data_IF_548467483147
#
_entry.id   IF_548467483147
#
_cell.length_a   1.000
_cell.length_b   1.000
_cell.length_c   1.000
_cell.angle_alpha   90.00
_cell.angle_beta   90.00
_cell.angle_gamma   90.00
#
_symmetry.space_group_name_H-M   'P 1'
#
loop_
_entity.id
_entity.type
_entity.pdbx_description
1 polymer ?
#
# COMPACT_ATOMS: atom_id res chain seq x y z
N UNK A 1 0.90 -10.67 22.03
CA UNK A 1 0.89 -10.13 20.36
C UNK A 1 1.10 -8.81 20.68
N UNK A 2 2.05 -8.38 19.12
CA UNK A 2 2.48 -6.95 19.06
C UNK A 2 1.53 -6.49 18.90
N UNK A 3 1.69 -4.61 19.33
CA UNK A 3 0.85 -4.17 19.37
C UNK A 3 0.68 -3.90 17.63
N UNK A 4 -0.77 -3.37 17.03
CA UNK A 4 -1.08 -3.00 15.39
C UNK A 4 -0.58 -1.38 15.09
N UNK A 5 0.41 -1.01 14.55
CA UNK A 5 0.79 0.15 14.77
C UNK A 5 -0.44 1.07 13.66
N UNK A 6 -1.06 0.38 12.73
CA UNK A 6 -2.33 0.83 12.29
C UNK A 6 -3.59 1.25 13.14
N UNK A 7 -3.67 0.33 14.51
CA UNK A 7 -4.74 0.58 15.36
C UNK A 7 -4.41 1.53 16.21
N UNK A 8 -3.30 1.72 16.54
CA UNK A 8 -2.76 3.00 17.58
C UNK A 8 -3.00 4.35 16.67
N UNK A 9 -2.12 4.47 15.49
CA UNK A 9 -2.48 5.68 14.97
C UNK A 9 -4.28 5.72 14.90
N UNK A 10 -4.82 4.91 14.37
CA UNK A 10 -6.50 5.26 14.25
C UNK A 10 -6.50 5.93 15.77
N UNK A 11 -6.86 5.28 17.17
CA UNK A 11 -7.22 5.86 18.51
C UNK A 11 -6.92 6.79 18.65
N UNK A 12 -5.53 7.35 18.00
CA UNK A 12 -4.95 8.73 18.02
C UNK A 12 -6.25 9.52 17.28
N UNK A 13 -6.27 9.50 16.04
CA UNK A 13 -6.82 10.47 15.18
C UNK A 13 -8.61 10.23 15.43
N UNK A 14 -8.88 9.46 16.21
CA UNK A 14 -10.37 9.53 16.86
C UNK A 14 -10.56 10.32 18.00
N UNK A 15 -9.33 10.26 18.30
CA UNK A 15 -8.93 11.40 20.19
C UNK A 15 -9.23 10.32 21.10
N UNK A 16 -9.14 9.13 21.15
CA UNK A 16 -8.36 8.26 22.10
C UNK A 16 -9.64 7.58 23.12
N UNK A 17 -11.17 7.84 22.14
CA UNK A 17 -12.05 6.97 22.80
C UNK A 17 -12.53 6.52 21.32
N UNK A 18 -12.84 5.43 21.59
CA UNK A 18 -13.11 4.49 20.23
C UNK A 18 -14.26 3.55 20.58
N UNK A 19 -14.84 3.11 19.31
CA UNK A 19 -15.47 1.62 19.32
C UNK A 19 -14.60 0.80 18.62
N UNK A 20 -14.84 -0.54 18.68
CA UNK A 20 -14.33 -1.98 17.53
C UNK A 20 -14.77 -1.03 16.26
N UNK A 21 -16.19 -0.64 15.70
CA UNK A 21 -16.78 0.16 15.01
C UNK A 21 -15.60 1.10 14.02
N UNK A 22 -15.78 2.09 15.30
CA UNK A 22 -14.85 3.22 14.92
C UNK A 22 -13.45 2.93 14.15
N UNK A 23 -12.42 1.97 14.79
CA UNK A 23 -11.45 1.47 14.22
C UNK A 23 -11.28 0.45 13.28
N UNK A 24 -12.36 -0.48 12.87
CA UNK A 24 -12.56 -1.47 12.00
C UNK A 24 -12.73 -0.56 10.80
N UNK A 25 -13.58 0.63 10.63
CA UNK A 25 -14.07 1.61 9.16
C UNK A 25 -12.91 2.55 9.25
N UNK A 26 -11.98 2.47 10.33
CA UNK A 26 -11.25 3.75 9.63
C UNK A 26 -9.95 3.19 9.36
N UNK A 27 -9.37 2.03 9.66
CA UNK A 27 -8.22 1.07 9.32
C UNK A 27 -8.42 0.11 8.09
N UNK A 28 -9.78 0.02 7.78
CA UNK A 28 -10.28 -1.09 7.12
C UNK A 28 -9.97 -2.54 7.51
N UNK A 29 -10.08 -2.76 8.79
CA UNK A 29 -9.79 -3.88 9.32
C UNK A 29 -10.85 -5.45 9.54
N UNK A 30 -10.47 -6.24 9.98
CA UNK A 30 -11.94 -6.91 9.94
C UNK A 30 -12.15 -6.61 11.64
N UNK A 31 -13.45 -6.83 11.89
CA UNK A 31 -14.08 -6.40 13.25
C UNK A 31 -13.43 -7.22 14.46
N UNK A 32 -13.23 -8.52 14.37
CA UNK A 32 -12.68 -9.23 15.31
C UNK A 32 -10.97 -8.98 15.32
N UNK A 33 -10.37 -8.68 14.58
CA UNK A 33 -8.68 -8.57 14.76
C UNK A 33 -8.73 -6.82 15.17
N UNK A 34 -9.54 -6.23 15.03
CA UNK A 34 -9.94 -4.68 15.83
C UNK A 34 -10.29 -5.06 16.90
N UNK A 35 -11.03 -5.57 17.66
CA UNK A 35 -11.65 -6.21 19.00
C UNK A 35 -10.62 -6.41 19.53
N UNK A 36 -9.65 -7.61 19.06
CA UNK A 36 -8.82 -8.41 19.95
C UNK A 36 -7.78 -7.52 19.99
N UNK A 37 -7.13 -6.57 18.91
CA UNK A 37 -6.23 -5.53 18.98
C UNK A 37 -6.60 -4.47 19.99
N UNK A 38 -7.86 -3.80 20.01
CA UNK A 38 -8.17 -3.15 20.70
C UNK A 38 -8.32 -3.59 22.24
N UNK A 39 -8.53 -4.66 22.45
CA UNK A 39 -8.14 -5.25 23.64
C UNK A 39 -7.23 -5.75 24.67
N UNK A 40 -6.38 -5.96 23.75
CA UNK A 40 -4.80 -6.21 24.10
C UNK A 40 -3.70 -4.78 24.03
N UNK A 41 -4.04 -4.11 23.40
CA UNK A 41 -3.83 -2.80 23.37
C UNK A 41 -4.31 -2.37 25.26
N UNK A 42 -5.93 -1.65 24.94
CA UNK A 42 -6.17 -1.75 26.39
C UNK A 42 -5.62 -2.31 27.85
N UNK A 43 -5.73 -3.84 27.45
CA UNK A 43 -4.69 -4.41 28.67
C UNK A 43 -3.47 -4.05 28.69
N UNK A 44 -2.19 -3.69 27.99
CA UNK A 44 -1.06 -3.29 27.82
C UNK A 44 -1.20 -2.09 28.52
N UNK A 45 -2.12 -1.36 27.75
CA UNK A 45 -1.42 0.66 27.93
C UNK A 45 -2.49 0.98 29.03
N UNK A 46 -3.39 0.18 29.82
CA UNK A 46 -4.09 0.97 31.31
C UNK A 46 -5.53 1.28 30.47
N UNK A 47 -5.78 1.20 29.44
CA UNK A 47 -7.14 1.68 28.19
C UNK A 47 -8.54 1.06 29.41
N UNK A 48 -9.26 1.79 29.24
CA UNK A 48 -10.54 2.03 30.39
C UNK A 48 -11.74 1.20 29.54
N UNK A 49 -11.97 -0.07 29.92
CA UNK A 49 -13.45 -0.37 29.32
C UNK A 49 -14.65 0.71 29.37
N UNK A 50 -15.68 1.33 29.13
CA UNK A 50 -16.62 1.83 29.15
C UNK A 50 -18.15 1.12 28.64
N UNK A 51 -19.18 0.69 29.32
CA UNK A 51 -20.16 0.13 28.57
C UNK A 51 -21.33 0.87 28.71
N UNK A 52 -22.16 0.88 27.42
CA UNK A 52 -23.46 1.56 27.35
C UNK A 52 -24.78 0.68 28.22
N UNK A 53 -25.93 1.63 27.88
CA UNK A 53 -27.11 1.19 28.20
C UNK A 53 -27.41 0.38 27.48
N UNK A 54 -26.88 0.29 26.38
CA UNK A 54 -27.00 -0.91 24.84
C UNK A 54 -26.41 -1.96 25.01
N UNK A 55 -25.57 -1.83 25.85
CA UNK A 55 -24.60 -3.24 25.85
C UNK A 55 -23.34 -3.24 24.88
N UNK A 56 -23.70 -2.08 24.35
CA UNK A 56 -22.26 -1.85 23.40
C UNK A 56 -20.93 -1.01 23.87
N UNK A 57 -20.08 -1.06 23.84
CA UNK A 57 -18.29 -0.87 24.33
C UNK A 57 -17.74 0.05 23.62
N UNK A 58 -16.94 1.51 24.70
CA UNK A 58 -16.44 2.25 24.41
C UNK A 58 -15.07 1.87 24.83
N UNK A 59 -13.35 2.30 24.18
CA UNK A 59 -12.18 1.62 25.35
C UNK A 59 -12.00 3.25 24.80
N UNK A 60 -11.66 3.74 26.28
CA UNK A 60 -11.02 5.11 26.55
C UNK A 60 -9.86 4.74 26.78
N UNK A 61 -8.22 5.45 26.09
CA UNK A 61 -7.20 5.19 26.11
C UNK A 61 -6.26 6.36 26.60
N UNK A 62 -5.38 6.64 27.75
CA UNK A 62 -4.79 7.07 28.18
C UNK A 62 -3.86 7.81 27.06
N UNK A 63 -4.34 9.63 27.01
CA UNK A 63 -3.08 10.25 26.06
C UNK A 63 -1.71 10.21 26.19
N UNK A 64 -1.12 9.43 26.89
CA UNK A 64 0.38 8.78 26.80
C UNK A 64 0.46 7.27 27.05
N UNK A 65 -0.10 6.65 25.89
CA UNK A 65 -0.55 5.15 26.20
C UNK A 65 0.67 4.71 24.96
N UNK A 66 1.07 5.23 24.03
CA UNK A 66 2.16 5.03 22.87
C UNK A 66 3.56 5.10 23.87
N UNK A 67 3.88 5.98 25.03
CA UNK A 67 4.66 5.85 25.66
C UNK A 67 4.80 4.51 26.84
N UNK A 68 3.95 4.52 27.25
CA UNK A 68 3.65 3.25 28.01
C UNK A 68 3.94 1.57 27.03
N UNK A 69 3.38 1.92 25.93
CA UNK A 69 3.60 0.72 25.12
C UNK A 69 5.14 0.73 25.06
N UNK A 70 5.48 1.72 24.80
CA UNK A 70 7.46 1.41 23.95
C UNK A 70 8.37 1.47 24.96
N UNK A 71 8.17 1.33 26.04
CA UNK A 71 8.95 0.94 27.12
C UNK A 71 8.22 -0.72 27.19
N UNK A 72 6.87 -1.34 26.79
CA UNK A 72 7.10 -2.71 27.15
C UNK A 72 8.03 -3.61 25.63
N UNK A 73 7.35 -2.80 24.54
CA UNK A 73 7.77 -3.55 23.28
C UNK A 73 8.93 -3.05 22.64
N UNK A 74 10.47 -4.32 22.89
CA UNK A 74 11.17 -3.71 21.97
C UNK A 74 11.58 -4.16 21.02
N UNK A 75 10.17 -5.17 20.29
CA UNK A 75 10.04 -5.15 18.77
C UNK A 75 10.09 -3.99 17.97
N UNK A 76 9.12 -2.72 18.60
CA UNK A 76 8.82 -1.41 18.44
C UNK A 76 9.82 -0.89 17.80
N UNK A 77 11.10 -1.15 18.33
CA UNK A 77 12.31 -0.46 18.58
C UNK A 77 13.35 -1.04 16.75
N UNK A 78 12.79 -2.66 17.14
CA UNK A 78 13.56 -3.69 16.09
C UNK A 78 13.52 -3.07 14.89
N UNK A 79 11.67 -3.08 14.51
CA UNK A 79 10.71 -2.82 13.02
C UNK A 79 11.53 -1.47 12.50
N UNK A 80 11.52 -0.31 13.46
CA UNK A 80 12.07 0.83 13.12
C UNK A 80 13.36 0.66 12.59
N UNK A 81 14.15 -0.14 12.89
CA UNK A 81 15.85 0.29 13.36
C UNK A 81 16.02 -0.51 11.81
N UNK A 82 15.04 -2.16 11.62
CA UNK A 82 15.43 -2.98 10.48
C UNK A 82 15.01 -1.89 8.98
N UNK A 83 13.71 -0.96 8.78
CA UNK A 83 13.27 -0.08 7.85
C UNK A 83 14.61 1.01 7.41
N UNK A 84 14.90 1.09 8.83
CA UNK A 84 16.54 2.27 8.35
C UNK A 84 17.45 1.39 7.50
N UNK A 85 18.15 0.43 8.66
CA UNK A 85 19.08 -0.16 7.86
C UNK A 85 18.44 -0.84 6.09
N UNK A 86 17.24 -1.24 6.23
CA UNK A 86 16.73 -1.64 4.41
C UNK A 86 16.74 -0.14 3.75
N UNK A 87 16.37 1.09 4.22
CA UNK A 87 16.65 1.97 3.27
C UNK A 87 18.17 1.88 2.78
N UNK A 88 19.14 2.20 3.58
CA UNK A 88 20.38 2.41 3.41
C UNK A 88 20.85 1.56 2.69
N UNK A 89 20.86 0.29 2.92
CA UNK A 89 21.33 -0.52 1.82
C UNK A 89 21.01 -0.73 0.27
N UNK A 90 19.38 -0.29 0.19
CA UNK A 90 18.62 -0.31 -0.75
C UNK A 90 19.46 0.79 -1.67
N UNK A 91 19.39 2.18 -0.76
CA UNK A 91 20.23 3.36 -1.51
C UNK A 91 21.45 3.27 -2.06
N UNK A 92 22.80 2.12 -0.76
CA UNK A 92 23.96 1.42 -1.65
C UNK A 92 23.89 0.96 -3.02
N UNK A 93 22.39 -0.33 -3.11
CA UNK A 93 22.69 -0.73 -4.35
C UNK A 93 22.19 0.40 -5.36
N UNK A 94 21.49 0.85 -5.14
CA UNK A 94 20.90 2.33 -5.93
C UNK A 94 21.80 3.04 -6.69
N UNK A 95 22.93 3.32 -6.10
CA UNK A 95 23.98 4.11 -6.47
C UNK A 95 25.05 2.91 -7.28
N UNK A 96 25.18 1.47 -6.71
CA UNK A 96 26.03 1.11 -7.07
C UNK A 96 25.99 1.12 -8.84
N UNK A 97 24.67 0.58 -9.39
CA UNK A 97 24.33 0.15 -10.44
C UNK A 97 25.01 1.39 -11.34
N UNK A 98 24.65 2.88 -11.27
CA UNK A 98 25.30 3.61 -11.79
C UNK A 98 26.63 4.05 -11.54
N UNK A 99 27.25 3.95 -10.48
CA UNK A 99 28.89 3.82 -10.27
C UNK A 99 29.02 2.25 -11.64
N UNK A 100 28.66 1.27 -11.11
CA UNK A 100 29.29 0.11 -11.82
C UNK A 100 28.93 0.82 -13.45
N UNK A 101 27.99 1.16 -14.22
CA UNK A 101 27.82 2.03 -15.15
C UNK A 101 29.08 2.69 -16.02
N UNK A 102 29.49 3.76 -14.58
CA UNK A 102 30.51 4.98 -15.18
C UNK A 102 31.82 4.22 -15.60
N UNK A 103 32.15 3.33 -14.24
CA UNK A 103 33.42 2.68 -14.43
C UNK A 103 33.34 1.79 -15.77
N UNK A 104 32.16 0.85 -16.22
CA UNK A 104 32.40 -0.04 -17.28
C UNK A 104 32.72 0.66 -18.24
N UNK A 105 31.95 1.74 -18.59
CA UNK A 105 32.56 3.03 -19.80
C UNK A 105 33.80 3.39 -19.72
N UNK A 106 34.40 3.51 -18.99
CA UNK A 106 35.54 4.42 -18.53
C UNK A 106 36.70 3.02 -18.42
N UNK A 107 36.39 1.94 -18.04
CA UNK A 107 37.41 1.06 -18.36
C UNK A 107 37.42 0.52 -19.97
N UNK A 108 36.49 0.46 -20.72
CA UNK A 108 36.18 -0.14 -21.76
C UNK A 108 37.17 1.11 -22.67
N UNK A 109 36.60 2.26 -22.82
CA UNK A 109 37.32 3.40 -23.50
C UNK A 109 38.61 3.83 -23.20
N UNK A 110 39.24 3.80 -21.88
CA UNK A 110 40.44 3.63 -21.53
C UNK A 110 40.67 2.38 -22.21
N UNK A 111 40.78 1.05 -22.14
CA UNK A 111 41.41 0.12 -22.86
C UNK A 111 40.91 0.71 -24.85
N UNK A 112 40.42 0.75 -24.82
CA UNK A 112 40.14 1.16 -26.47
C UNK A 112 41.33 2.05 -26.90
N UNK A 113 41.32 2.81 -25.71
CA UNK A 113 42.90 3.85 -26.12
C UNK A 113 44.24 3.70 -26.32
N UNK A 114 44.05 2.82 -24.70
CA UNK A 114 45.73 2.09 -25.15
C UNK A 114 45.89 1.01 -26.43
N UNK A 115 45.35 0.54 -26.57
CA UNK A 115 45.37 -0.20 -27.75
C UNK A 115 45.69 0.77 -29.25
N UNK A 116 44.54 1.29 -29.39
CA UNK A 116 44.76 2.33 -30.71
C UNK A 116 46.04 3.26 -30.16
N UNK A 117 46.69 3.68 -29.01
CA UNK A 117 48.15 4.58 -29.04
C UNK A 117 49.17 3.24 -29.34
N UNK A 118 48.96 2.36 -28.87
CA UNK A 118 50.01 1.08 -29.33
C UNK A 118 50.02 0.82 -30.69
N UNK A 119 48.63 0.61 -31.23
CA UNK A 119 48.69 0.05 -32.64
C UNK A 119 49.42 1.35 -33.89
N UNK A 120 48.80 3.16 -33.37
CA UNK A 120 49.32 3.71 -34.07
C UNK A 120 51.23 4.12 -33.56
N UNK A 121 51.70 3.62 -32.59
CA UNK A 121 52.87 3.82 -32.70
C UNK A 121 53.94 2.16 -33.52
N UNK A 122 53.27 1.22 -33.67
CA UNK A 122 53.79 0.25 -34.10
C UNK A 122 54.32 0.50 -36.19
N UNK A 123 54.53 1.41 -36.11
CA UNK A 123 55.30 1.74 -37.05
C UNK A 123 56.95 1.66 -37.64
N UNK A 124 57.66 0.72 -36.76
CA UNK A 124 58.46 0.08 -37.00
C UNK A 124 59.31 -0.75 -36.61
N UNK A 125 59.32 -2.46 -36.94
CA UNK A 125 60.66 -2.97 -36.64
C UNK A 125 59.63 -4.17 -37.46
N UNK A 126 60.31 -4.89 -38.65
CA UNK A 126 60.02 -6.43 -38.82
C UNK A 126 60.69 -7.28 -38.08
N UNK A 127 60.68 -8.59 -37.89
CA UNK A 127 61.30 -9.82 -37.94
C UNK A 127 60.31 -11.23 -37.20
N UNK A 128 61.14 -12.46 -37.74
CA UNK A 128 60.29 -12.97 -37.69
C UNK A 128 59.93 -14.34 -36.49
N UNK A 129 58.54 -15.03 -36.61
CA UNK A 129 58.34 -16.53 -36.21
C UNK A 129 59.29 -17.34 -35.19
N UNK A 130 58.48 -18.05 -34.09
CA UNK A 130 57.85 -19.50 -34.66
C UNK A 130 57.53 -19.73 -32.93
N UNK A 131 56.63 -20.29 -32.61
CA UNK A 131 55.96 -21.58 -31.62
C UNK A 131 55.39 -21.67 -30.33
N UNK A 132 54.33 -23.04 -31.01
CA UNK A 132 53.49 -23.48 -30.28
C UNK A 132 53.42 -23.57 -28.46
N UNK A 133 52.15 -24.27 -28.22
CA UNK A 133 51.25 -24.63 -27.75
C UNK A 133 51.72 -24.47 -25.86
N UNK A 134 50.50 -24.16 -25.15
CA UNK A 134 49.72 -24.99 -24.47
C UNK A 134 49.14 -24.81 -23.45
N UNK A 135 47.39 -25.69 -23.19
CA UNK A 135 47.41 -25.52 -21.73
C UNK A 135 46.19 -23.75 -20.94
N UNK A 136 45.15 -25.55 -20.28
CA UNK A 136 43.79 -24.51 -19.56
C UNK A 136 42.63 -24.01 -19.58
N UNK A 137 41.19 -25.01 -20.23
CA UNK A 137 41.17 -25.44 -18.72
C UNK A 137 39.78 -24.21 -18.23
N UNK A 138 38.23 -24.51 -18.41
CA UNK A 138 37.51 -22.91 -17.38
C UNK A 138 36.24 -24.20 -17.77
N UNK A 139 35.89 -24.95 -17.00
CA UNK A 139 34.67 -25.27 -16.48
C UNK A 139 33.46 -23.83 -16.60
N UNK A 140 32.71 -24.19 -17.06
CA UNK A 140 31.06 -23.27 -17.12
C UNK A 140 30.17 -23.96 -16.33
N UNK A 141 30.37 -23.36 -14.83
CA UNK A 141 29.10 -24.11 -13.88
C UNK A 141 27.94 -23.47 -14.24
N UNK A 142 27.02 -23.68 -15.07
CA UNK A 142 25.47 -23.13 -14.59
C UNK A 142 24.68 -23.56 -14.11
N UNK A 143 24.34 -23.47 -12.49
CA UNK A 143 23.35 -23.94 -11.87
C UNK A 143 22.55 -23.66 -12.00
N UNK A 144 21.55 -24.83 -12.42
CA UNK A 144 20.47 -24.67 -12.95
C UNK A 144 19.24 -24.45 -11.97
N UNK A 145 18.55 -22.88 -11.66
CA UNK A 145 17.86 -22.85 -10.40
C UNK A 145 17.07 -21.53 -11.10
N UNK A 146 17.01 -20.91 -12.35
CA UNK A 146 16.96 -19.45 -12.70
C UNK A 146 15.21 -20.11 -13.86
N UNK A 147 14.48 -20.57 -13.51
CA UNK A 147 13.00 -20.49 -14.03
C UNK A 147 12.32 -20.82 -12.78
N UNK A 148 11.45 -20.13 -12.10
CA UNK A 148 10.73 -19.88 -11.25
C UNK A 148 11.11 -18.62 -10.46
N UNK A 149 10.13 -17.54 -10.46
CA UNK A 149 9.75 -16.35 -9.83
C UNK A 149 11.16 -15.18 -10.13
N UNK A 150 11.73 -15.10 -11.30
CA UNK A 150 12.42 -14.26 -11.61
C UNK A 150 11.65 -12.36 -11.22
N UNK A 151 10.95 -12.70 -11.39
CA UNK A 151 9.52 -11.22 -11.53
C UNK A 151 9.60 -10.53 -10.25
N UNK A 152 10.05 -11.41 -8.87
CA UNK A 152 10.13 -10.50 -7.70
C UNK A 152 10.84 -9.77 -7.57
N UNK A 153 12.61 -9.78 -8.44
CA UNK A 153 13.28 -9.07 -8.73
C UNK A 153 12.51 -7.32 -8.76
N UNK A 154 11.12 -7.82 -9.85
CA UNK A 154 11.16 -6.28 -10.13
C UNK A 154 9.66 -5.82 -9.43
N UNK A 155 9.51 -6.30 -8.28
CA UNK A 155 8.81 -6.06 -7.21
C UNK A 155 9.29 -5.86 -6.40
N UNK A 156 10.15 -4.36 -6.01
CA UNK A 156 10.85 -3.79 -4.36
C UNK A 156 9.57 -3.87 -3.72
N UNK A 157 9.32 -4.81 -2.82
CA UNK A 157 8.23 -4.36 -1.57
C UNK A 157 9.05 -4.50 -0.49
N UNK A 158 9.20 -3.71 -0.58
CA UNK A 158 9.38 -2.67 0.54
C UNK A 158 9.61 -1.21 0.37
N UNK A 159 8.48 -0.56 1.14
CA UNK A 159 7.82 0.79 0.74
C UNK A 159 9.05 2.08 1.04
N UNK A 160 9.29 3.14 0.66
CA UNK A 160 9.16 4.45 0.99
C UNK A 160 8.18 4.74 1.38
N UNK A 161 8.12 5.33 2.82
CA UNK A 161 7.17 5.58 3.51
C UNK A 161 6.70 7.76 2.97
N UNK A 162 6.78 7.76 1.84
CA UNK A 162 6.33 9.06 1.42
C UNK A 162 4.53 8.80 1.90
N UNK A 163 4.68 9.53 3.27
CA UNK A 163 3.40 10.27 3.62
C UNK A 163 2.46 10.68 2.04
N UNK A 164 1.16 10.71 1.32
CA UNK A 164 0.90 10.74 1.08
C UNK A 164 -0.01 12.06 1.86
N UNK A 165 0.35 13.07 2.13
CA UNK A 165 -0.02 14.41 2.66
C UNK A 165 -1.33 14.57 1.78
N UNK A 166 -2.53 14.73 2.00
CA UNK A 166 -3.82 15.45 1.27
C UNK A 166 -3.39 16.50 0.42
N UNK A 167 -2.74 15.96 -0.94
CA UNK A 167 -2.59 17.20 -2.18
C UNK A 167 -4.07 17.55 -2.17
N UNK A 168 -4.98 18.49 -1.52
CA UNK A 168 -6.00 19.46 -1.94
C UNK A 168 -5.04 19.95 -3.32
N UNK A 169 -6.37 19.52 -4.54
CA UNK A 169 -5.93 20.20 -6.01
C UNK A 169 -5.60 21.12 -5.75
N UNK A 170 -4.35 21.83 -6.21
CA UNK A 170 -3.35 23.20 -6.05
C UNK A 170 -2.98 22.80 -7.47
N UNK A 171 -3.56 23.14 -8.95
CA UNK A 171 -2.58 23.58 -9.84
C UNK A 171 -1.56 24.51 -9.58
N UNK A 172 -0.63 24.45 -9.97
CA UNK A 172 0.85 25.17 -10.33
C UNK A 172 1.69 24.19 -9.04
N UNK A 173 2.94 23.27 -9.29
CA UNK A 173 4.10 23.41 -10.10
C UNK A 173 5.00 21.97 -10.30
N UNK A 174 4.80 22.16 -11.39
CA UNK A 174 5.65 20.94 -12.04
C UNK A 174 7.39 21.22 -11.51
N UNK A 175 7.98 21.46 -10.88
CA UNK A 175 8.83 21.63 -10.64
C UNK A 175 9.13 20.12 -10.03
N UNK A 176 9.72 19.26 -10.75
CA UNK A 176 10.22 18.62 -11.15
C UNK A 176 11.55 18.35 -10.37
N UNK A 177 12.25 18.18 -9.14
CA UNK A 177 13.35 18.08 -8.84
C UNK A 177 13.99 17.39 -9.89
N UNK A 178 15.02 17.81 -10.43
CA UNK A 178 15.50 17.34 -11.26
C UNK A 178 16.81 15.75 -10.78
N UNK A 179 16.05 14.89 -11.11
CA UNK A 179 16.39 13.66 -10.31
C UNK A 179 18.19 13.50 -10.73
N UNK A 180 18.63 13.05 -9.67
CA UNK A 180 19.99 12.91 -9.61
C UNK A 180 20.75 11.99 -10.63
N UNK A 181 21.49 12.06 -11.63
CA UNK A 181 21.81 10.68 -12.65
C UNK A 181 22.03 9.52 -11.46
N UNK A 182 22.00 9.04 -10.53
CA UNK A 182 22.36 8.14 -10.24
C UNK A 182 21.11 7.15 -9.71
N UNK A 183 19.57 8.07 -9.20
CA UNK A 183 18.74 8.00 -9.10
C UNK A 183 17.87 7.76 -10.26
N UNK A 184 18.12 8.96 -11.40
CA UNK A 184 17.73 8.65 -12.87
C UNK A 184 18.38 6.85 -13.32
N UNK A 185 19.42 6.30 -13.44
CA UNK A 185 19.76 5.41 -14.00
C UNK A 185 19.14 4.40 -13.27
N UNK A 186 18.63 4.08 -11.78
CA UNK A 186 18.23 3.21 -11.08
C UNK A 186 16.65 3.62 -11.86
N UNK A 187 16.25 4.33 -11.77
CA UNK A 187 14.10 4.81 -11.98
C UNK A 187 14.47 4.31 -13.70
N UNK A 188 15.60 4.37 -14.49
CA UNK A 188 15.22 3.73 -15.27
C UNK A 188 15.45 2.32 -15.71
N UNK A 189 16.60 2.18 -14.74
CA UNK A 189 16.74 0.28 -14.77
C UNK A 189 15.32 -0.55 -14.02
N UNK A 190 14.72 0.03 -12.63
CA UNK A 190 13.82 -0.68 -12.12
C UNK A 190 12.85 -0.40 -11.99
N UNK A 191 12.38 1.25 -11.87
CA UNK A 191 11.20 1.57 -11.69
C UNK A 191 11.25 2.10 -10.25
N UNK A 192 10.23 2.95 -10.36
CA UNK A 192 9.78 3.82 -8.28
C UNK A 192 9.07 3.09 -7.81
N UNK A 193 8.73 1.45 -8.00
CA UNK A 193 7.97 0.49 -7.30
C UNK A 193 6.32 0.65 -7.41
N UNK A 194 5.90 0.16 -6.64
CA UNK A 194 4.16 -0.70 -7.04
C UNK A 194 3.73 0.87 -6.43
N UNK A 195 2.81 1.59 -7.45
CA UNK A 195 1.86 2.86 -7.20
C UNK A 195 0.45 2.14 -6.73
N UNK A 196 0.18 1.12 -6.50
CA UNK A 196 -1.30 0.78 -5.73
C UNK A 196 -0.51 -0.23 -4.65
N UNK A 197 0.79 -0.42 -3.71
CA UNK A 197 0.90 -1.05 -2.34
C UNK A 197 0.17 -1.00 -1.62
N UNK A 198 -0.87 -0.05 -1.73
CA UNK A 198 -1.67 0.40 -0.26
C UNK A 198 -3.33 0.40 -0.77
N UNK A 199 -3.57 -0.30 -2.25
CA UNK A 199 -4.66 -0.71 -2.54
C UNK A 199 -5.47 -0.99 -1.50
N UNK A 200 -5.11 -2.65 -1.62
CA UNK A 200 -5.90 -3.42 -0.64
C UNK A 200 -6.29 -2.52 0.80
N UNK A 201 -5.70 -1.95 1.02
CA UNK A 201 -5.66 -0.87 2.68
C UNK A 201 -6.81 -0.01 1.95
N UNK A 202 -6.96 0.60 1.23
CA UNK A 202 -7.66 1.85 0.90
C UNK A 202 -8.97 1.00 0.59
N UNK A 203 -9.17 0.24 -0.29
CA UNK A 203 -10.54 -0.09 -0.32
C UNK A 203 -11.12 -1.03 0.54
N UNK A 204 -10.60 -1.38 1.74
CA UNK A 204 -11.60 -1.66 2.93
C UNK A 204 -11.57 -0.28 4.00
N UNK A 205 -10.63 0.28 3.70
CA UNK A 205 -11.04 2.12 4.13
C UNK A 205 -12.54 2.97 3.69
N UNK A 206 -12.31 2.80 1.62
CA UNK A 206 -13.13 3.31 1.48
C UNK A 206 -15.02 2.57 2.08
N UNK A 207 -14.59 1.30 1.70
CA UNK A 207 -16.09 0.15 1.70
C UNK A 207 -16.40 0.32 3.44
N UNK A 208 -15.64 0.42 4.14
CA UNK A 208 -16.13 0.60 5.39
C UNK A 208 -16.86 2.40 5.92
N UNK A 209 -16.38 3.17 4.77
CA UNK A 209 -16.67 4.71 5.06
C UNK A 209 -18.02 4.78 4.65
N UNK A 210 -17.79 3.97 3.00
CA UNK A 210 -19.36 3.93 2.44
C UNK A 210 -20.69 3.61 3.31
N UNK A 211 -20.23 2.26 3.84
CA UNK A 211 -21.22 2.52 4.85
C UNK A 211 -21.43 2.50 6.00
N UNK A 212 -20.08 3.04 6.66
CA UNK A 212 -20.75 3.91 7.72
C UNK A 212 -21.52 5.25 7.02
N UNK A 213 -21.06 5.80 6.50
CA UNK A 213 -21.66 7.16 5.14
C UNK A 213 -23.38 7.07 5.39
N UNK A 214 -23.60 5.73 4.77
CA UNK A 214 -24.66 5.46 5.00
C UNK A 214 -25.37 4.54 6.26
N UNK A 215 -24.72 4.55 7.57
CA UNK A 215 -25.23 4.75 8.29
C UNK A 215 -25.25 3.01 8.61
N UNK A 216 -24.48 2.25 8.41
CA UNK A 216 -24.26 0.71 8.43
C UNK A 216 -25.14 -0.05 7.63
N UNK A 217 -26.70 0.54 6.58
CA UNK A 217 -27.16 -0.27 6.09
C UNK A 217 -26.61 0.08 4.38
N UNK A 218 -26.37 -0.81 3.32
CA UNK A 218 -26.33 -0.66 2.43
C UNK A 218 -27.16 -1.25 1.22
N UNK A 219 -27.24 -1.06 0.40
CA UNK A 219 -27.30 -2.44 -1.07
C UNK A 219 -26.18 -2.59 -1.46
N UNK A 220 -25.76 -4.00 -2.52
CA UNK A 220 -24.49 -4.37 -2.66
C UNK A 220 -24.24 -3.48 -3.68
N UNK A 221 -24.79 -2.63 -4.56
CA UNK A 221 -24.56 -1.93 -5.76
C UNK A 221 -23.57 -0.69 -5.12
N UNK A 222 -24.10 -0.23 -3.96
CA UNK A 222 -23.36 0.75 -3.26
C UNK A 222 -21.90 0.00 -2.83
N UNK A 223 -21.29 -0.87 -3.26
CA UNK A 223 -20.50 -1.42 -2.44
C UNK A 223 -19.09 -1.78 -4.03
N UNK A 224 -20.12 -2.39 -4.72
CA UNK A 224 -20.14 -2.75 -6.25
C UNK A 224 -18.60 -2.34 -6.37
N UNK A 225 -18.80 -0.63 -6.91
CA UNK A 225 -17.94 0.29 -7.21
C UNK A 225 -16.33 0.15 -6.37
N UNK A 226 -16.07 -0.57 -5.48
CA UNK A 226 -14.80 -0.53 -4.57
C UNK A 226 -14.29 -1.88 -4.50
N UNK A 227 -15.13 -3.11 -5.46
CA UNK A 227 -14.23 -4.56 -5.65
C UNK A 227 -14.00 -4.87 -7.04
N UNK A 228 -13.24 -5.96 -6.93
CA UNK A 228 -12.62 -6.63 -8.36
C UNK A 228 -13.09 -7.15 -9.37
N UNK A 229 -14.19 -8.72 -8.61
CA UNK A 229 -14.84 -9.24 -9.38
C UNK A 229 -16.39 -9.62 -8.61
N UNK A 230 -17.01 -9.13 -8.94
CA UNK A 230 -18.19 -8.84 -9.12
C UNK A 230 -19.31 -10.13 -9.26
N UNK A 231 -18.52 -11.55 -10.17
CA UNK A 231 -18.40 -12.49 -11.13
C UNK A 231 -19.38 -11.63 -12.09
N UNK A 232 -19.72 -13.26 -12.96
CA UNK A 232 -20.88 -13.20 -14.33
C UNK A 232 -21.85 -14.48 -13.89
N UNK A 233 -23.13 -13.92 -14.49
CA UNK A 233 -24.67 -14.53 -14.13
C UNK A 233 -24.79 -14.63 -12.67
N UNK A 234 -24.95 -16.32 -12.20
CA UNK A 234 -25.50 -15.90 -11.15
C UNK A 234 -24.92 -15.68 -10.15
N UNK A 235 -23.52 -15.61 -10.27
CA UNK A 235 -22.55 -15.71 -8.84
C UNK A 235 -23.53 -13.50 -8.84
N UNK A 236 -23.33 -12.94 -9.85
CA UNK A 236 -23.47 -11.60 -9.51
C UNK A 236 -25.07 -11.29 -8.96
N UNK A 237 -25.85 -12.44 -9.77
CA UNK A 237 -27.37 -12.16 -9.16
C UNK A 237 -27.92 -12.35 -7.78
N UNK A 238 -26.55 -13.25 -7.10
CA UNK A 238 -26.67 -13.70 -5.48
C UNK A 238 -25.86 -13.00 -4.64
N UNK A 239 -25.55 -12.10 -5.78
CA UNK A 239 -24.12 -11.02 -4.78
C UNK A 239 -23.50 -11.53 -4.26
N UNK A 240 -22.75 -12.46 -4.62
CA UNK A 240 -21.82 -13.49 -3.79
C UNK A 240 -20.33 -12.50 -3.45
N UNK A 241 -20.14 -11.91 -3.56
CA UNK A 241 -19.09 -10.55 -4.18
C UNK A 241 -19.27 -9.65 -2.72
N UNK A 242 -19.96 -9.87 -1.75
CA UNK A 242 -20.03 -8.90 -0.80
C UNK A 242 -19.98 -10.45 -0.04
N UNK A 243 -19.67 -11.44 0.14
CA UNK A 243 -19.36 -12.29 1.34
C UNK A 243 -18.44 -12.02 2.24
N UNK A 244 -17.05 -11.60 1.31
CA UNK A 244 -15.75 -10.73 1.88
C UNK A 244 -15.81 -9.50 2.80
N UNK A 245 -16.71 -8.85 2.74
CA UNK A 245 -17.40 -7.30 2.73
C UNK A 245 -17.96 -8.00 4.18
N UNK A 246 -19.09 -8.52 4.46
CA UNK A 246 -19.81 -8.90 5.84
C UNK A 246 -18.72 -9.69 6.64
N UNK A 247 -17.91 -10.65 5.86
CA UNK A 247 -17.16 -11.60 6.76
C UNK A 247 -15.89 -10.39 7.82
N UNK A 248 -15.71 -9.31 6.50
CA UNK A 248 -15.07 -8.52 7.45
C UNK A 248 -15.76 -7.11 8.28
N UNK A 249 -16.56 -7.18 8.07
CA UNK A 249 -17.38 -5.53 8.85
C UNK A 249 -18.31 -6.69 9.78
N UNK A 250 -18.38 -7.86 9.93
CA UNK A 250 -19.29 -8.39 11.04
C UNK A 250 -20.84 -7.73 10.29
N UNK A 251 -21.32 -8.25 8.73
CA UNK A 251 -22.56 -7.71 8.27
C UNK A 251 -23.47 -8.77 7.92
N UNK A 252 -24.57 -8.40 8.34
CA UNK A 252 -25.84 -9.68 8.27
C UNK A 252 -26.62 -8.91 7.37
N UNK A 253 -26.96 -10.17 5.85
CA UNK A 253 -27.85 -9.84 4.83
C UNK A 253 -29.67 -9.85 5.38
N UNK A 254 -30.36 -8.86 5.45
CA UNK A 254 -31.77 -8.84 5.21
C UNK A 254 -32.73 -9.05 4.07
N UNK A 255 -33.81 -9.18 3.82
CA UNK A 255 -34.42 -9.88 2.40
C UNK A 255 -35.66 -8.87 2.64
N UNK A 256 -36.41 -8.16 1.66
CA UNK A 256 -36.53 -6.86 1.40
C UNK A 256 -38.48 -7.79 1.35
N UNK A 257 -39.48 -7.46 1.57
CA UNK A 257 -40.35 -8.12 1.07
C UNK A 257 -40.69 -8.51 -0.60
N UNK A 258 -39.53 -7.77 -1.60
CA UNK A 258 -39.92 -7.96 -2.85
C UNK A 258 -38.92 -9.14 -3.34
N UNK A 259 -38.22 -9.31 -1.87
CA UNK A 259 -37.05 -10.91 -2.29
C UNK A 259 -35.85 -9.83 -2.92
N UNK A 260 -35.42 -8.53 -2.45
CA UNK A 260 -33.93 -8.26 -2.95
C UNK A 260 -33.16 -8.29 -1.44
N UNK A 261 -32.57 -8.41 -2.05
CA UNK A 261 -31.45 -8.56 -0.08
C UNK A 261 -30.47 -6.82 -0.15
N UNK A 262 -30.21 -6.74 1.54
CA UNK A 262 -29.90 -5.76 1.67
C UNK A 262 -29.07 -6.09 3.09
N UNK A 263 -27.77 -5.01 3.23
CA UNK A 263 -27.24 -5.15 3.81
C UNK A 263 -26.41 -4.54 5.08
N UNK A 264 -27.06 -5.35 6.49
CA UNK A 264 -26.85 -4.27 7.22
C UNK A 264 -25.88 -4.89 8.24
N UNK A 265 -24.96 -3.93 8.71
CA UNK A 265 -23.82 -3.67 9.59
C UNK A 265 -23.76 -2.79 11.06
N UNK A 266 -24.32 -3.61 12.13
CA UNK A 266 -24.27 -2.97 13.52
C UNK A 266 -23.44 -2.56 14.16
N UNK A 267 -22.22 -2.89 13.77
CA UNK A 267 -20.93 -2.95 14.29
C UNK A 267 -20.33 -1.46 14.16
N UNK A 268 -20.53 -0.98 12.39
CA UNK A 268 -20.00 0.02 12.08
C UNK A 268 -21.60 1.36 12.22
N UNK A 269 -22.15 1.18 12.88
CA UNK A 269 -23.50 1.89 13.60
C UNK A 269 -23.37 2.47 14.78
N UNK A 270 -22.09 1.63 15.65
CA UNK A 270 -21.81 1.95 16.92
C UNK A 270 -20.41 3.36 17.18
N UNK A 271 -20.80 4.19 17.20
CA UNK A 271 -20.02 5.08 17.24
C UNK A 271 -19.27 6.22 18.72
N UNK A 272 -17.99 6.43 19.34
CA UNK A 272 -18.06 7.20 20.48
C UNK A 272 -17.98 8.74 20.09
N UNK A 273 -18.00 9.13 18.84
CA UNK A 273 -18.27 10.30 18.64
C UNK A 273 -19.06 10.40 17.46
N UNK A 274 -20.39 10.99 17.04
CA UNK A 274 -20.65 11.72 16.28
C UNK A 274 -19.87 12.16 15.32
N UNK A 275 -20.10 11.30 14.10
CA UNK A 275 -18.97 11.46 12.70
C UNK A 275 -19.69 12.51 11.66
N UNK A 276 -18.85 13.23 11.00
CA UNK A 276 -19.49 13.81 9.90
C UNK A 276 -19.02 12.76 8.72
N UNK A 277 -19.65 12.92 7.85
CA UNK A 277 -20.44 12.81 6.52
C UNK A 277 -18.46 12.69 5.79
N UNK A 278 -18.10 11.57 5.46
CA UNK A 278 -16.71 11.67 4.87
C UNK A 278 -16.25 11.53 3.31
N UNK A 279 -16.10 12.38 2.53
CA UNK A 279 -15.85 12.16 1.04
C UNK A 279 -15.06 11.00 0.78
N UNK A 280 -15.85 10.28 0.05
CA UNK A 280 -15.38 9.23 -0.48
C UNK A 280 -15.30 8.73 -2.59
N UNK A 281 -14.36 8.77 -2.64
CA UNK A 281 -14.34 8.83 -4.46
C UNK A 281 -15.28 8.11 -4.59
N UNK A 282 -16.18 8.21 -5.82
CA UNK A 282 -17.11 7.11 -6.30
C UNK A 282 -16.86 5.84 -6.50
N UNK A 283 -15.51 5.54 -6.93
CA UNK A 283 -15.12 4.00 -7.33
C UNK A 283 -13.86 3.93 -6.89
N UNK A 284 -13.29 3.08 -6.66
CA UNK A 284 -11.88 2.37 -6.29
C UNK A 284 -10.79 2.34 -7.56
N UNK A 285 -10.18 3.64 -7.77
CA UNK A 285 -9.18 3.76 -8.96
C UNK A 285 -7.96 3.54 -8.44
N UNK A 286 -7.54 2.53 -9.19
CA UNK A 286 -5.67 1.70 -9.45
C UNK A 286 -5.61 3.07 -10.12
N UNK A 287 -4.15 3.07 -9.80
CA UNK A 287 -3.10 4.11 -10.38
C UNK A 287 -2.08 3.08 -11.27
N UNK A 288 -2.01 3.57 -12.70
CA UNK A 288 -0.90 3.44 -14.04
C UNK A 288 0.35 3.30 -13.70
N UNK A 289 0.83 1.90 -13.86
CA UNK A 289 2.62 1.92 -13.42
C UNK A 289 3.65 2.85 -14.35
N UNK A 290 4.04 3.54 -13.97
CA UNK A 290 4.65 4.39 -14.36
C UNK A 290 6.03 3.58 -14.75
N UNK A 291 6.22 4.01 -16.03
CA UNK A 291 7.98 3.45 -16.65
C UNK A 291 9.27 3.89 -15.58
N UNK A 292 8.94 5.31 -15.91
CA UNK A 292 9.94 6.24 -14.34
C UNK A 292 9.26 7.19 -14.10
N UNK A 293 9.85 7.90 -12.87
CA UNK A 293 9.82 9.34 -12.77
C UNK A 293 10.33 10.09 -13.34
N UNK A 294 11.82 9.80 -14.04
CA UNK A 294 12.56 10.68 -14.50
C UNK A 294 11.96 10.83 -15.61
N UNK A 295 12.87 12.38 -16.22
CA UNK A 295 12.01 13.59 -17.13
C UNK A 295 12.50 12.67 -19.42
N UNK A 296 11.72 12.81 -20.08
CA UNK A 296 12.12 12.46 -21.24
C UNK A 296 13.37 12.35 -21.50
N UNK A 297 14.26 13.64 -21.01
CA UNK A 297 15.67 13.54 -21.29
C UNK A 297 16.50 12.71 -20.96
N UNK A 298 16.01 12.64 -19.18
CA UNK A 298 16.96 11.90 -18.58
C UNK A 298 16.66 10.35 -19.00
N UNK A 299 15.77 9.86 -19.47
CA UNK A 299 15.58 8.43 -20.13
C UNK A 299 16.52 8.38 -21.44
N UNK A 300 16.58 9.37 -22.12
CA UNK A 300 16.97 9.36 -23.36
C UNK A 300 18.41 8.79 -23.36
N UNK A 301 19.04 10.30 -22.34
CA UNK A 301 20.20 10.03 -21.80
C UNK A 301 20.81 8.64 -21.10
N UNK A 302 20.11 8.35 -20.05
CA UNK A 302 20.34 7.11 -19.99
C UNK A 302 20.39 5.77 -20.69
N UNK A 303 19.35 5.95 -21.91
CA UNK A 303 19.29 4.70 -22.96
C UNK A 303 20.54 4.95 -23.74
N UNK A 304 20.84 6.32 -24.20
CA UNK A 304 21.83 7.06 -24.88
C UNK A 304 23.71 6.23 -24.40
N UNK A 305 23.40 6.44 -22.81
CA UNK A 305 24.85 5.90 -22.45
C UNK A 305 25.00 4.45 -22.28
N UNK A 306 23.98 3.89 -21.94
CA UNK A 306 23.63 2.34 -22.59
C UNK A 306 23.97 1.88 -23.77
N UNK A 307 23.74 2.99 -24.84
CA UNK A 307 24.27 2.39 -26.27
C UNK A 307 25.88 2.40 -26.03
N UNK A 308 25.88 3.49 -25.72
CA UNK A 308 27.53 3.84 -25.87
C UNK A 308 28.55 2.92 -24.74
N UNK A 309 27.94 2.21 -23.82
CA UNK A 309 28.68 1.24 -23.59
C UNK A 309 28.26 -0.47 -24.22
N UNK A 310 27.32 -0.74 -24.71
CA UNK A 310 27.50 -1.79 -25.46
C UNK A 310 28.34 -1.64 -27.07
N UNK A 311 28.37 -0.06 -27.63
CA UNK A 311 28.99 -0.66 -28.92
C UNK A 311 30.39 -0.42 -28.21
N UNK A 312 30.73 0.23 -27.18
CA UNK A 312 32.36 0.34 -26.81
C UNK A 312 32.91 -0.74 -26.58
N UNK A 313 31.68 -1.80 -26.07
CA UNK A 313 32.44 -2.70 -25.95
C UNK A 313 32.29 -3.39 -26.26
N UNK A 314 31.34 -3.93 -27.79
CA UNK A 314 31.82 -4.41 -29.20
C UNK A 314 33.02 -4.45 -29.92
N UNK A 315 32.99 -2.66 -29.66
CA UNK A 315 34.36 -2.60 -30.86
C UNK A 315 35.66 -3.01 -29.93
N UNK A 316 35.41 -2.93 -28.74
CA UNK A 316 36.68 -3.77 -27.74
C UNK A 316 36.90 -4.81 -28.11
N UNK A 317 35.42 -5.94 -27.70
CA UNK A 317 35.18 -6.87 -28.11
C UNK A 317 36.45 -7.34 -29.52
N UNK A 318 36.05 -6.35 -30.72
CA UNK A 318 37.02 -6.56 -31.57
C UNK A 318 38.21 -6.15 -31.93
N UNK A 319 38.56 -5.36 -30.95
CA UNK A 319 39.98 -5.23 -30.80
C UNK A 319 41.11 -5.95 -30.37
N UNK A 320 40.11 -6.67 -29.30
CA UNK A 320 40.69 -7.56 -28.41
C UNK A 320 40.73 -9.28 -29.12
N UNK A 321 39.74 -9.18 -30.12
CA UNK A 321 40.29 -10.43 -31.24
C UNK A 321 41.63 -10.41 -31.69
N UNK A 322 42.06 -9.46 -32.07
CA UNK A 322 43.32 -9.27 -32.96
C UNK A 322 44.51 -9.77 -32.63
N UNK A 323 44.69 -10.16 -30.96
CA UNK A 323 45.50 -10.63 -30.81
C UNK A 323 46.34 -10.15 -29.57
N UNK A 324 46.37 -8.74 -29.66
CA UNK A 324 47.16 -7.55 -29.22
C UNK A 324 47.47 -7.42 -28.08
N UNK A 325 46.15 -7.43 -27.53
CA UNK A 325 45.93 -7.46 -26.07
C UNK A 325 46.85 -9.04 -24.57
N UNK A 326 46.90 -9.66 -25.51
CA UNK A 326 48.36 -10.58 -25.03
C UNK A 326 49.78 -9.91 -25.15
N UNK A 327 49.83 -9.36 -26.22
CA UNK A 327 50.86 -8.59 -25.97
C UNK A 327 51.35 -7.47 -25.31
N UNK A 328 49.96 -6.68 -24.97
CA UNK A 328 50.17 -5.12 -24.23
C UNK A 328 50.30 -5.38 -22.48
N UNK A 329 49.68 -6.68 -22.28
CA UNK A 329 49.79 -7.07 -20.79
C UNK A 329 49.19 -5.96 -19.61
N UNK A 330 49.00 -6.07 -18.46
CA UNK A 330 48.29 -4.43 -17.56
C UNK A 330 46.94 -4.78 -17.51
N UNK A 331 46.20 -3.29 -17.67
CA UNK A 331 45.07 -3.10 -17.55
C UNK A 331 44.17 -3.62 -18.80
N UNK A 332 44.92 -3.42 -20.08
CA UNK A 332 44.20 -4.54 -21.52
C UNK A 332 44.08 -5.95 -21.40
N UNK A 333 44.51 -6.60 -20.14
CA UNK A 333 44.52 -7.84 -20.46
C UNK A 333 43.77 -8.46 -19.47
N UNK A 334 43.70 -7.32 -18.12
CA UNK A 334 42.28 -7.46 -16.62
C UNK A 334 40.75 -7.11 -17.90
N UNK A 335 40.86 -6.05 -18.31
CA UNK A 335 39.84 -5.90 -18.81
C UNK A 335 39.13 -7.21 -20.24
N UNK A 336 40.25 -7.76 -20.72
CA UNK A 336 39.61 -8.71 -21.35
C UNK A 336 39.60 -9.92 -20.76
N UNK A 337 39.86 -10.06 -19.46
CA UNK A 337 39.29 -11.22 -18.80
C UNK A 337 37.74 -10.92 -18.38
N UNK A 338 37.63 -10.02 -18.25
CA UNK A 338 35.95 -9.51 -17.64
C UNK A 338 35.17 -8.81 -18.58
N UNK A 339 35.77 -9.39 -20.26
CA UNK A 339 35.01 -8.64 -21.21
C UNK A 339 33.55 -9.31 -21.23
N UNK A 340 33.33 -10.50 -20.99
CA UNK A 340 32.06 -11.16 -20.91
C UNK A 340 30.97 -10.79 -19.99
N UNK A 341 31.15 -9.83 -18.85
CA UNK A 341 30.62 -9.33 -17.48
C UNK A 341 30.63 -7.81 -18.06
N UNK A 342 31.61 -7.18 -18.50
CA UNK A 342 30.96 -5.76 -19.63
C UNK A 342 29.87 -5.88 -20.74
N UNK A 343 30.34 -7.25 -21.28
CA UNK A 343 29.39 -6.73 -22.78
C UNK A 343 27.84 -7.23 -21.82
N UNK A 344 27.78 -8.52 -21.16
CA UNK A 344 26.71 -8.76 -20.52
C UNK A 344 26.00 -7.62 -19.85
N UNK A 345 26.85 -6.89 -18.65
CA UNK A 345 25.96 -5.86 -18.00
C UNK A 345 25.85 -4.91 -18.96
N UNK A 346 26.14 -4.38 -20.05
CA UNK A 346 25.55 -3.38 -20.92
C UNK A 346 24.37 -4.17 -21.75
N UNK A 347 24.29 -5.45 -22.14
CA UNK A 347 22.93 -5.63 -22.60
C UNK A 347 22.37 -5.35 -21.70
N UNK A 348 22.41 -6.17 -20.37
CA UNK A 348 21.05 -5.75 -19.46
C UNK A 348 20.61 -4.90 -19.68
N UNK A 349 21.41 -3.61 -18.99
CA UNK A 349 21.30 -2.35 -18.79
C UNK A 349 20.04 -1.53 -19.52
N UNK A 350 20.35 -2.44 -21.30
CA UNK A 350 18.75 -1.77 -21.68
C UNK A 350 17.92 -3.00 -22.59
N UNK A 351 18.51 -3.96 -22.11
CA UNK A 351 17.33 -5.55 -22.15
C UNK A 351 16.52 -5.60 -20.85
N UNK A 352 16.62 -4.97 -19.68
CA UNK A 352 16.05 -5.13 -18.58
C UNK A 352 14.69 -3.89 -18.59
N UNK A 353 14.64 -3.06 -18.91
CA UNK A 353 14.22 -2.02 -19.02
C UNK A 353 13.46 -2.23 -20.22
N UNK A 354 13.74 -3.26 -21.11
CA UNK A 354 13.08 -2.94 -22.53
C UNK A 354 11.83 -4.13 -22.15
N UNK A 355 12.12 -5.05 -21.23
CA UNK A 355 11.11 -6.13 -20.72
C UNK A 355 10.21 -5.44 -19.63
N UNK A 356 10.53 -4.29 -19.15
CA UNK A 356 9.73 -4.15 -17.89
C UNK A 356 8.47 -2.76 -18.90
N UNK A 357 9.45 -2.61 -19.56
CA UNK A 357 8.60 -1.52 -20.70
C UNK A 357 7.38 -2.48 -21.36
N UNK A 358 7.67 -3.41 -21.74
CA UNK A 358 6.05 -4.76 -22.46
C UNK A 358 5.20 -4.81 -21.26
N UNK A 359 6.42 -5.55 -19.67
CA UNK A 359 5.61 -5.85 -18.86
C UNK A 359 4.62 -5.38 -18.39
N UNK A 360 5.06 -3.60 -18.40
CA UNK A 360 4.25 -2.26 -17.75
C UNK A 360 3.21 -2.28 -18.66
N UNK A 361 3.20 -2.26 -19.89
CA UNK A 361 2.07 -1.98 -21.06
C UNK A 361 0.72 -3.14 -20.73
N UNK A 362 1.08 -4.82 -20.65
CA UNK A 362 0.58 -5.39 -20.14
C UNK A 362 -0.06 -5.09 -19.02
N UNK A 363 0.29 -5.02 -18.23
CA UNK A 363 -0.14 -4.44 -16.67
C UNK A 363 -1.31 -3.38 -16.69
N UNK A 364 -0.64 -2.18 -17.23
CA UNK A 364 -1.66 -0.80 -17.48
C UNK A 364 -2.72 -1.53 -18.18
N UNK A 365 -2.92 -2.43 -19.21
CA UNK A 365 -4.06 -2.68 -20.00
C UNK A 365 -4.73 -3.63 -18.92
N UNK A 366 -4.57 -4.15 -18.17
CA UNK A 366 -5.45 -5.14 -17.02
C UNK A 366 -5.75 -4.01 -15.89
N UNK A 367 -5.28 -2.68 -15.83
CA UNK A 367 -5.78 -1.97 -15.01
C UNK A 367 -7.00 -0.62 -15.25
N UNK A 368 -6.37 -0.48 -16.51
CA UNK A 368 -7.75 0.16 -17.34
C UNK A 368 -8.86 -0.45 -17.05
N UNK A 369 -8.95 -1.43 -17.86
CA UNK A 369 -10.07 -2.33 -17.83
C UNK A 369 -10.80 -2.79 -16.05
N UNK A 370 -10.02 -2.98 -15.47
CA UNK A 370 -10.29 -2.81 -13.91
C UNK A 370 -11.10 -1.89 -13.28
N UNK A 371 -10.59 -0.54 -13.91
CA UNK A 371 -10.83 0.90 -13.55
C UNK A 371 -12.10 0.98 -14.34
N UNK A 372 -12.28 0.66 -15.75
CA UNK A 372 -13.40 0.92 -16.55
C UNK A 372 -14.75 0.30 -15.96
N UNK A 373 -14.43 -0.70 -15.84
CA UNK A 373 -15.26 -1.75 -14.78
C UNK A 373 -15.89 -1.23 -13.87
N UNK A 374 -15.29 -0.96 -12.70
CA UNK A 374 -15.44 0.13 -11.72
C UNK A 374 -16.46 1.21 -11.95
N UNK A 375 -15.83 2.53 -13.05
CA UNK A 375 -16.55 3.26 -13.40
C UNK A 375 -17.64 3.00 -13.66
N UNK A 376 -18.05 1.86 -14.87
CA UNK A 376 -19.31 1.77 -14.66
C UNK A 376 -20.11 1.21 -14.16
N UNK A 377 -19.71 0.49 -12.91
CA UNK A 377 -20.56 0.35 -11.54
C UNK A 377 -21.05 1.52 -11.21
N UNK A 378 -19.99 2.66 -10.76
CA UNK A 378 -20.44 4.09 -10.33
C UNK A 378 -21.16 4.60 -11.16
N UNK A 379 -21.44 4.64 -12.30
CA UNK A 379 -22.38 5.09 -13.21
C UNK A 379 -23.79 4.72 -13.06
N UNK A 380 -24.11 3.16 -12.80
CA UNK A 380 -25.22 2.75 -12.62
C UNK A 380 -25.49 3.08 -11.25
N UNK A 381 -24.97 3.13 -10.45
CA UNK A 381 -25.26 3.79 -9.08
C UNK A 381 -25.96 5.23 -8.68
N UNK A 382 -25.21 5.86 -9.73
CA UNK A 382 -25.24 7.20 -10.16
C UNK A 382 -26.86 7.60 -11.00
N UNK A 383 -26.93 6.52 -12.01
CA UNK A 383 -27.95 6.62 -12.86
C UNK A 383 -29.12 6.03 -12.25
N UNK A 384 -29.25 5.49 -10.63
CA UNK A 384 -30.21 4.59 -10.54
C UNK A 384 -31.65 4.13 -10.91
N UNK A 385 -32.10 3.18 -11.39
CA UNK A 385 -33.67 3.23 -11.64
C UNK A 385 -34.22 3.24 -10.55
N UNK A 386 -35.65 2.69 -10.57
CA UNK A 386 -36.36 2.62 -9.85
C UNK A 386 -36.53 1.86 -8.77
N UNK A 387 -36.39 0.63 -9.08
CA UNK A 387 -36.13 -0.19 -8.19
C UNK A 387 -34.44 -0.45 -7.53
N UNK A 388 -33.91 0.00 -8.15
CA UNK A 388 -32.10 0.14 -7.33
C UNK A 388 -32.65 1.64 -6.31
N UNK A 389 -33.65 2.60 -6.17
CA UNK A 389 -33.53 3.53 -5.49
C UNK A 389 -34.59 2.96 -4.47
N UNK A 390 -35.68 1.99 -4.69
CA UNK A 390 -36.35 1.45 -3.98
C UNK A 390 -35.29 0.54 -2.83
N UNK A 391 -34.29 -0.41 -3.18
CA UNK A 391 -33.42 -1.58 -2.69
C UNK A 391 -32.86 -0.55 -1.55
N UNK A 392 -32.13 0.56 -2.29
CA UNK A 392 -31.36 1.84 -1.24
C UNK A 392 -32.75 2.00 -0.10
N UNK A 393 -33.52 2.53 -0.68
CA UNK A 393 -34.38 3.00 0.52
C UNK A 393 -34.87 2.05 1.77
N UNK A 394 -35.36 0.61 0.90
CA UNK A 394 -35.41 -0.48 1.73
C UNK A 394 -34.32 -0.25 2.73
N UNK A 395 -33.16 -0.60 2.55
CA UNK A 395 -31.34 -0.85 3.20
C UNK A 395 -31.44 0.27 4.38
N UNK A 396 -31.89 2.09 4.04
CA UNK A 396 -32.56 2.50 4.76
C UNK A 396 -33.16 2.33 6.25
N UNK A 397 -33.87 1.66 6.16
CA UNK A 397 -34.43 1.01 6.82
C UNK A 397 -34.05 0.23 8.40
N UNK A 398 -33.05 -0.03 7.99
CA UNK A 398 -31.77 -0.67 8.93
C UNK A 398 -30.64 0.38 9.55
N UNK A 399 -30.92 2.01 9.00
CA UNK A 399 -29.95 2.72 8.91
C UNK A 399 -29.72 2.99 10.19
N UNK A 400 -29.35 2.53 10.99
CA UNK A 400 -29.08 3.39 12.44
C UNK A 400 -27.91 4.32 13.39
N UNK A 401 -27.65 4.60 14.21
CA UNK A 401 -26.48 5.61 14.48
C UNK A 401 -26.57 5.52 15.83
N UNK A 402 -25.56 4.74 16.51
CA UNK A 402 -26.03 4.27 18.06
C UNK A 402 -24.23 5.07 18.60
N UNK A 403 -24.36 6.52 19.47
CA UNK A 403 -23.37 7.34 20.17
C UNK A 403 -23.19 6.99 21.19
N UNK A 404 -22.60 5.99 21.72
CA UNK A 404 -22.18 6.01 23.52
C UNK A 404 -21.69 7.30 23.41
N UNK A 405 -22.67 7.85 24.53
CA UNK A 405 -22.32 9.07 25.29
C UNK A 405 -21.70 9.03 26.68
N UNK A 406 -21.04 10.02 27.24
CA UNK A 406 -20.70 10.09 28.77
C UNK A 406 -21.83 9.85 29.43
N UNK A 407 -22.93 10.26 29.29
CA UNK A 407 -24.41 10.13 29.73
C UNK A 407 -25.04 8.93 30.02
N UNK A 408 -24.84 7.97 28.84
CA UNK A 408 -25.70 6.87 29.10
C UNK A 408 -24.94 5.95 28.93
N UNK A 409 -23.46 5.36 30.04
CA UNK A 409 -22.80 4.63 30.41
C UNK A 409 -23.45 4.22 31.87
N UNK A 410 -23.30 2.77 31.97
CA UNK A 410 -23.36 1.73 32.56
C UNK A 410 -22.47 1.38 33.88
N UNK A 411 -21.38 1.45 32.73
CA UNK A 411 -20.20 0.71 33.27
C UNK A 411 -19.18 1.22 32.98
N UNK A 412 -18.15 1.76 34.01
CA UNK A 412 -16.84 2.19 33.44
C UNK A 412 -15.88 1.32 34.66
N UNK A 413 -14.60 1.03 33.93
CA UNK A 413 -13.17 0.51 34.41
C UNK A 413 -12.44 1.76 35.17
N UNK A 414 -12.62 2.80 35.03
CA UNK A 414 -12.35 4.46 35.59
C UNK A 414 -12.52 4.32 37.12
N UNK A 415 -13.52 4.15 37.36
CA UNK A 415 -14.48 4.55 39.24
C UNK A 415 -14.29 2.91 39.50
N UNK A 416 -14.55 3.35 40.75
CA UNK A 416 -15.10 1.81 41.53
C UNK A 416 -16.94 1.44 41.72
N UNK A 417 -16.66 0.83 41.50
CA UNK A 417 -18.16 -0.22 41.56
C UNK A 417 -19.40 0.94 42.50
N UNK A 418 -18.97 0.41 43.66
CA UNK A 418 -19.69 1.28 44.51
C UNK A 418 -20.15 2.72 43.74
N UNK A 419 -19.17 3.59 43.64
CA UNK A 419 -19.42 5.16 43.04
C UNK A 419 -20.58 4.95 42.19
N UNK A 420 -20.58 4.16 41.49
CA UNK A 420 -21.38 3.99 40.22
C UNK A 420 -22.30 3.50 40.13
N UNK A 421 -22.55 2.72 41.13
CA UNK A 421 -23.63 1.83 41.87
C UNK A 421 -24.84 3.27 42.66
N UNK A 422 -24.02 3.70 43.26
CA UNK A 422 -24.77 4.89 44.01
C UNK A 422 -25.15 6.22 42.92
N UNK A 423 -24.12 6.11 42.15
CA UNK A 423 -24.82 7.17 40.59
C UNK A 423 -25.84 7.40 40.35
N UNK A 424 -26.29 5.88 39.61
CA UNK A 424 -26.90 5.23 38.94
C UNK A 424 -28.30 5.33 40.19
N UNK A 425 -28.48 4.68 40.58
CA UNK A 425 -29.29 4.53 42.25
C UNK A 425 -29.74 6.45 42.11
N UNK A 426 -29.03 6.84 42.51
CA UNK A 426 -29.50 8.28 42.12
C UNK A 426 -30.30 8.88 41.07
N UNK A 427 -29.56 8.16 40.07
CA UNK A 427 -30.37 8.83 38.72
C UNK A 427 -31.61 8.24 38.44
N UNK A 428 -31.94 6.89 38.78
CA UNK A 428 -33.10 5.99 38.73
C UNK A 428 -33.99 6.61 39.45
N UNK A 429 -33.86 6.85 40.75
CA UNK A 429 -34.69 7.53 41.48
C UNK A 429 -35.19 9.00 41.19
N UNK A 430 -34.33 9.40 40.55
CA UNK A 430 -35.23 11.09 40.21
C UNK A 430 -35.97 10.59 38.73
N UNK A 431 -35.60 9.76 37.86
CA UNK A 431 -36.42 9.51 37.18
C UNK A 431 -37.56 9.10 37.31
N UNK A 432 -37.51 8.40 38.45
CA UNK A 432 -39.56 7.81 39.42
C UNK A 432 -39.71 8.84 39.34
N UNK A 433 -38.64 9.83 40.29
CA UNK A 433 -39.77 11.11 40.74
C UNK A 433 -40.21 11.84 39.80
N UNK A 434 -39.48 12.19 38.48
CA UNK A 434 -39.81 12.41 37.36
C UNK A 434 -41.26 11.87 36.55
N UNK A 435 -41.35 10.85 36.81
CA UNK A 435 -42.19 9.80 36.21
C UNK A 435 -43.70 10.59 37.31
N UNK A 436 -43.13 9.72 38.52
CA UNK A 436 -44.18 10.20 39.22
C UNK A 436 -45.07 11.53 39.75
N UNK A 437 -43.91 12.96 39.56
CA UNK A 437 -44.64 14.32 38.73
C UNK A 437 -45.77 14.57 37.86
N UNK A 438 -44.82 13.83 36.63
CA UNK A 438 -45.64 14.16 35.10
C UNK A 438 -47.15 12.96 35.25
N UNK A 439 -46.81 12.13 35.33
CA UNK A 439 -48.11 11.14 35.84
C UNK A 439 -49.58 11.53 37.49
N UNK A 440 -48.68 12.80 37.98
CA UNK A 440 -50.07 12.90 38.60
C UNK A 440 -50.66 14.50 37.92
N UNK A 441 -50.24 14.77 36.95
CA UNK A 441 -50.56 16.21 35.94
C UNK A 441 -51.46 15.74 35.35
N UNK A 442 -52.28 15.07 35.23
CA UNK A 442 -53.17 14.57 33.80
C UNK A 442 -54.86 14.23 34.40
N UNK A 443 -54.71 14.19 36.09
CA UNK A 443 -55.67 13.91 36.62
C UNK A 443 -56.63 14.99 37.16
N UNK A 444 -56.24 16.26 36.51
CA UNK A 444 -56.93 17.72 36.97
C UNK A 444 -57.77 17.96 36.01
N UNK A 445 -57.87 17.64 34.99
CA UNK A 445 -58.63 18.46 33.83
C UNK A 445 -59.77 17.45 33.29
N UNK A 446 -60.66 16.89 34.36
CA UNK A 446 -62.26 16.58 34.42
C UNK A 446 -62.65 16.87 35.74
N UNK A 447 -62.62 18.51 35.74
CA UNK A 447 -63.79 19.15 36.30
C UNK A 447 -63.56 20.63 36.28
N UNK A 448 -64.58 21.31 35.38
CA UNK A 448 -65.23 22.49 35.18
C UNK A 448 -66.57 22.28 33.76
#
# INVERSE_FOLDING_TARGET
MAPNPKIMKAIEQLGYRVTVGDVAARVGLNINLAQQGLLALASDASGHLQVAESGEIAYLFPKNFRSILRNKFLQLQLQEWWEKVWRVLFYLIRISFGIVLLLSIVLIFVAIAIILITLNSSSDSNSDRRGSSNSGGGIIFIPNFWIGDIFWLFHPGYGYERHPQRHRDSSDSSQSSEMNFLETIFSFLFGDGNPNRYLEDHRWQEIGTVIRNSRGAVAAEQIAPYLDDIGEGYKREFEDYMLPVLTRFDGRPEVSPDGEIVYHFPQLQTTAKEQDLQIVPAYLEERLWRFSQASSGQIMLSVGLGAVNIIGALVLGSLLKGGIAAQLGGLVAFVQSIYWILLGYGIGFLAIPLIRYFWIQVKNSQIKARNQKRQEQARALDGADAALQNKIAYAQQFAGQNIIRKEDLIYTSETDLIAQEIEQSAQIDREWQRRLESGNGTSDRISS
#
